data_IF_212258895357
#
_entry.id   IF_212258895357
#
_cell.length_a   1.000
_cell.length_b   1.000
_cell.length_c   1.000
_cell.angle_alpha   90.00
_cell.angle_beta   90.00
_cell.angle_gamma   90.00
#
_symmetry.space_group_name_H-M   'P 1'
#
loop_
_entity.id
_entity.type
_entity.pdbx_description
1 polymer ?
#
# COMPACT_ATOMS: atom_id res chain seq x y z
N UNK A 1 -19.29 4.64 -19.48
CA UNK A 1 -18.22 5.39 -19.08
C UNK A 1 -18.07 4.85 -17.34
N UNK A 2 -16.97 4.17 -17.60
CA UNK A 2 -16.57 3.53 -16.32
C UNK A 2 -16.01 4.79 -15.53
N UNK A 3 -16.55 6.05 -14.51
CA UNK A 3 -16.21 6.51 -13.70
C UNK A 3 -14.65 6.12 -12.63
N UNK A 4 -13.60 6.89 -13.45
CA UNK A 4 -11.94 6.53 -12.36
C UNK A 4 -12.29 5.96 -11.01
N UNK A 5 -11.38 4.87 -10.59
CA UNK A 5 -12.01 4.37 -9.36
C UNK A 5 -11.04 5.08 -8.35
N UNK A 6 -11.51 5.98 -7.44
CA UNK A 6 -11.20 6.85 -6.36
C UNK A 6 -10.01 6.34 -5.70
N UNK A 7 -8.82 5.99 -5.97
CA UNK A 7 -7.74 5.39 -5.18
C UNK A 7 -7.57 6.84 -3.98
N UNK A 8 -7.18 5.91 -2.68
CA UNK A 8 -6.42 6.20 -1.25
C UNK A 8 -5.02 6.13 -1.41
N UNK A 9 -4.42 7.25 -0.13
CA UNK A 9 -3.32 6.89 0.52
C UNK A 9 -3.60 6.33 1.80
N UNK A 10 -2.40 5.78 2.31
CA UNK A 10 -2.34 5.18 3.61
C UNK A 10 -1.51 4.94 4.18
N UNK A 11 -0.79 5.22 5.11
CA UNK A 11 0.62 4.69 6.18
C UNK A 11 0.33 3.22 6.35
N UNK A 12 1.75 2.40 5.84
CA UNK A 12 1.76 0.93 6.41
C UNK A 12 2.11 1.22 8.20
N UNK A 13 1.06 0.40 8.91
CA UNK A 13 1.94 0.62 10.47
C UNK A 13 2.35 -0.50 11.17
N UNK A 14 1.77 -2.15 10.00
CA UNK A 14 2.41 -3.13 10.32
C UNK A 14 2.55 -4.16 9.40
N UNK A 15 3.10 -5.27 8.95
CA UNK A 15 3.37 -6.03 8.04
C UNK A 15 3.37 -7.35 8.21
N UNK A 16 3.03 -8.52 7.16
CA UNK A 16 2.84 -9.90 7.61
C UNK A 16 4.26 -10.50 7.29
N UNK A 17 4.56 -11.45 7.77
CA UNK A 17 5.61 -12.32 7.28
C UNK A 17 5.94 -12.72 6.06
N UNK A 18 4.83 -12.67 5.15
CA UNK A 18 4.62 -12.91 3.62
C UNK A 18 4.99 -11.82 3.10
N UNK A 19 5.04 -10.90 3.00
CA UNK A 19 4.90 -9.30 2.67
C UNK A 19 6.49 -8.78 2.47
N UNK A 20 6.74 -8.51 0.66
CA UNK A 20 8.08 -8.19 0.42
C UNK A 20 8.19 -6.84 0.15
N UNK A 21 7.10 -6.85 -0.48
CA UNK A 21 6.98 -5.05 -1.34
C UNK A 21 6.98 -3.74 -0.38
N UNK A 22 6.18 -3.96 0.72
CA UNK A 22 6.39 -3.00 1.30
C UNK A 22 6.83 -3.08 2.70
N UNK A 23 7.10 -1.94 3.76
CA UNK A 23 7.87 -1.96 5.23
C UNK A 23 6.72 -0.88 5.97
N UNK A 24 6.74 -1.25 7.15
CA UNK A 24 6.54 -0.46 8.13
C UNK A 24 7.00 1.48 7.81
N UNK A 25 5.94 2.19 7.61
CA UNK A 25 6.51 4.00 7.24
C UNK A 25 6.16 3.62 6.38
N UNK A 26 6.23 3.07 5.37
CA UNK A 26 5.80 3.26 3.88
C UNK A 26 4.58 4.36 3.15
N UNK A 27 4.68 4.47 2.00
CA UNK A 27 2.94 4.99 1.76
C UNK A 27 2.30 4.33 0.90
N UNK A 28 0.94 3.30 0.85
CA UNK A 28 0.75 2.67 -0.08
C UNK A 28 -0.54 3.30 -0.70
N UNK A 29 -1.25 3.50 -1.88
CA UNK A 29 -2.08 3.67 -2.87
C UNK A 29 -2.90 2.61 -3.10
N UNK A 30 -4.43 2.32 -2.59
CA UNK A 30 -4.82 1.75 -2.49
C UNK A 30 -6.65 2.06 -2.92
N UNK A 31 -7.36 0.83 -3.65
CA UNK A 31 -9.07 1.40 -3.80
C UNK A 31 -9.10 0.97 -2.54
N UNK A 32 -10.31 1.70 -1.68
CA UNK A 32 -11.00 1.83 -0.62
C UNK A 32 -12.24 1.23 -0.44
N UNK A 33 -13.06 0.72 -2.05
CA UNK A 33 -14.30 0.02 -2.15
C UNK A 33 -13.97 -1.52 -1.68
N UNK A 34 -12.90 -1.93 -1.97
CA UNK A 34 -12.86 -3.64 -1.70
C UNK A 34 -11.84 -3.90 -0.53
N UNK A 35 -12.21 -4.19 1.00
CA UNK A 35 -11.39 -4.01 2.12
C UNK A 35 -11.88 -4.53 3.03
N UNK A 36 -10.88 -4.93 3.81
CA UNK A 36 -11.72 -5.56 5.38
C UNK A 36 -11.07 -4.22 5.88
N UNK A 37 -12.16 -3.43 7.18
CA UNK A 37 -11.96 -3.00 8.53
C UNK A 37 -11.69 -3.77 9.04
N UNK A 38 -10.50 -3.45 9.94
CA UNK A 38 -10.15 -4.13 11.67
C UNK A 38 -9.78 -3.23 11.86
N UNK A 39 -10.68 -3.54 13.95
CA UNK A 39 -10.47 -2.75 14.93
C UNK A 39 -9.30 -3.21 15.64
N UNK A 40 -7.99 -2.50 16.24
CA UNK A 40 -7.10 -3.22 16.96
C UNK A 40 -7.12 -2.14 18.39
N UNK A 41 -7.47 -2.34 19.88
CA UNK A 41 -7.46 -1.34 20.52
C UNK A 41 -8.25 -0.04 20.40
N UNK A 42 -9.22 -0.32 19.76
CA UNK A 42 -10.45 0.90 19.26
C UNK A 42 -9.74 2.09 18.67
N UNK A 43 -9.15 0.93 17.41
CA UNK A 43 -8.23 2.35 16.18
C UNK A 43 -8.55 1.04 15.47
N UNK A 44 -9.10 1.53 14.23
CA UNK A 44 -9.62 1.06 12.91
C UNK A 44 -8.68 1.08 12.03
N UNK A 45 -8.31 -0.02 11.27
CA UNK A 45 -7.03 -0.16 9.83
C UNK A 45 -7.44 -0.80 8.92
N UNK A 46 -7.16 -0.53 8.01
CA UNK A 46 -7.84 -0.96 6.71
C UNK A 46 -6.53 -2.54 6.19
N UNK A 47 -7.38 -3.89 6.38
CA UNK A 47 -6.00 -4.51 5.90
C UNK A 47 -6.18 -5.21 5.13
N UNK A 48 -4.96 -5.26 3.93
CA UNK A 48 -4.61 -4.82 2.68
C UNK A 48 -3.71 -6.27 2.24
N UNK A 49 -4.12 -6.88 1.05
CA UNK A 49 -3.33 -7.91 0.36
C UNK A 49 -2.00 -7.14 0.01
N UNK A 50 -1.09 -7.99 -0.43
CA UNK A 50 -0.02 -7.18 -0.91
C UNK A 50 -0.03 -6.96 -2.98
N UNK A 51 -0.41 -7.44 -2.98
CA UNK A 51 -1.75 -7.74 -4.32
C UNK A 51 -2.12 -6.77 -4.86
N UNK A 52 -3.04 -6.23 -3.95
CA UNK A 52 -4.38 -5.45 -4.26
C UNK A 52 -3.51 -3.47 -4.22
N UNK A 53 -2.44 -3.81 -3.68
CA UNK A 53 -1.66 -2.63 -3.74
C UNK A 53 -1.57 -1.45 -5.06
N UNK A 54 -1.87 -0.59 -5.45
CA UNK A 54 -1.57 0.06 -7.08
C UNK A 54 -0.30 0.72 -6.89
N UNK A 55 0.29 1.43 -5.63
CA UNK A 55 1.48 1.88 -5.66
C UNK A 55 2.29 1.65 -4.31
N UNK A 56 3.65 2.12 -4.14
CA UNK A 56 4.17 2.52 -3.25
C UNK A 56 5.20 3.56 -3.03
N UNK A 57 4.63 4.15 -2.34
CA UNK A 57 5.93 5.39 -1.56
C UNK A 57 6.77 5.74 -0.98
N UNK A 58 7.95 4.69 -1.31
CA UNK A 58 9.39 4.64 -0.02
C UNK A 58 10.35 5.40 -0.42
N UNK A 59 10.95 5.56 0.69
CA UNK A 59 11.71 6.93 0.85
C UNK A 59 12.82 6.56 0.57
N UNK A 60 13.31 4.69 0.26
CA UNK A 60 14.12 4.33 0.17
C UNK A 60 14.37 4.31 -1.24
N UNK A 61 13.76 4.27 -1.74
CA UNK A 61 13.17 4.01 -3.43
C UNK A 61 14.48 4.95 -4.11
N UNK A 62 14.75 6.41 -3.44
CA UNK A 62 15.35 7.31 -4.16
C UNK A 62 16.68 6.88 -4.68
N UNK A 63 17.34 6.00 -4.27
CA UNK A 63 18.48 5.06 -4.54
C UNK A 63 18.47 3.92 -5.30
N UNK A 64 17.37 3.33 -5.85
CA UNK A 64 17.32 2.26 -6.94
C UNK A 64 17.72 2.62 -8.38
N UNK A 65 18.59 2.86 -8.39
CA UNK A 65 19.41 3.20 -10.27
C UNK A 65 18.32 2.64 -11.44
N UNK A 66 17.75 3.59 -12.10
CA UNK A 66 16.78 3.56 -13.50
C UNK A 66 17.72 2.67 -14.36
N UNK A 67 17.39 1.74 -13.97
CA UNK A 67 17.77 0.22 -14.97
C UNK A 67 16.89 0.40 -16.06
N UNK A 68 16.64 1.35 -16.88
CA UNK A 68 15.72 1.23 -18.22
C UNK A 68 16.94 1.21 -19.17
N UNK A 69 17.01 -0.23 -19.62
CA UNK A 69 17.53 -0.73 -20.68
C UNK A 69 16.40 -0.43 -21.84
N UNK A 70 17.19 0.19 -22.89
CA UNK A 70 15.96 0.32 -24.06
C UNK A 70 16.25 -0.91 -25.17
#
# INVERSE_FOLDING_TARGET
>A
MSIGRRLAWAKVVAVGAGVRTVKVDDRVLYDPADRAEVEVRNKDYVLLRERDLHAVAAERLSDGNTGLYL
#
